data_IF_290679039741
#
_entry.id   IF_290679039741
#
_cell.length_a   1.000
_cell.length_b   1.000
_cell.length_c   1.000
_cell.angle_alpha   90.00
_cell.angle_beta   90.00
_cell.angle_gamma   90.00
#
_symmetry.space_group_name_H-M   'P 1'
#
loop_
_entity.id
_entity.type
_entity.pdbx_description
1 polymer ?
#
# COMPACT_ATOMS: atom_id res chain seq x y z
N UNK A 1 8.84 8.10 -6.02
CA UNK A 1 7.97 6.50 -5.21
C UNK A 1 8.47 5.61 -5.45
N UNK A 2 8.73 4.64 -4.40
CA UNK A 2 8.62 3.10 -5.06
C UNK A 2 7.38 2.31 -4.51
N UNK A 3 7.02 1.68 -5.49
CA UNK A 3 5.68 0.86 -5.06
C UNK A 3 6.23 -0.41 -5.98
N UNK A 4 5.90 -1.44 -4.95
CA UNK A 4 5.79 -2.92 -5.41
C UNK A 4 4.80 -3.56 -5.08
N UNK A 5 4.15 -4.12 -6.65
CA UNK A 5 3.18 -4.35 -7.04
C UNK A 5 2.93 -5.98 -7.00
N UNK A 6 2.70 -6.35 -6.19
CA UNK A 6 2.02 -8.03 -5.99
C UNK A 6 0.47 -8.76 -6.52
N UNK A 7 0.60 -8.49 -7.77
CA UNK A 7 -0.53 -9.16 -8.89
C UNK A 7 0.11 -10.35 -9.79
N UNK A 8 -1.06 -11.54 -9.58
CA UNK A 8 -0.04 -12.38 -10.72
C UNK A 8 -1.04 -12.46 -11.92
N UNK A 9 -2.19 -11.72 -12.13
CA UNK A 9 -2.33 -11.47 -13.74
C UNK A 9 -1.69 -10.66 -14.08
N UNK A 10 -1.05 -10.99 -14.80
CA UNK A 10 0.13 -10.36 -15.90
C UNK A 10 -0.46 -9.05 -16.54
N UNK A 11 -2.01 -9.10 -17.19
CA UNK A 11 -2.94 -7.89 -17.58
C UNK A 11 -2.76 -6.84 -16.88
N UNK A 12 -3.32 -6.93 -16.01
CA UNK A 12 -3.62 -6.37 -15.02
C UNK A 12 -2.25 -5.24 -13.92
N UNK A 13 -1.56 -6.63 -14.31
CA UNK A 13 -0.20 -6.09 -13.80
C UNK A 13 0.42 -5.09 -14.51
N UNK A 14 0.49 -5.55 -15.77
CA UNK A 14 0.98 -4.12 -16.81
C UNK A 14 0.28 -3.51 -16.85
N UNK A 15 -1.01 -3.33 -17.29
CA UNK A 15 -1.62 -2.29 -17.15
C UNK A 15 -1.80 -0.98 -15.70
N UNK A 16 -1.76 -1.85 -15.05
CA UNK A 16 -1.40 -0.52 -13.65
C UNK A 16 0.19 0.15 -13.95
N UNK A 17 0.88 -0.93 -13.62
CA UNK A 17 2.54 -0.25 -13.65
C UNK A 17 2.39 0.22 -15.06
N UNK A 18 1.94 0.34 -15.56
CA UNK A 18 1.70 1.71 -16.91
C UNK A 18 0.95 2.99 -16.39
N UNK A 19 0.21 2.79 -15.80
CA UNK A 19 -0.81 3.93 -15.36
C UNK A 19 0.16 4.68 -14.17
N UNK A 20 0.86 3.86 -13.52
CA UNK A 20 1.15 4.82 -12.37
C UNK A 20 2.57 4.87 -12.32
N UNK A 21 3.13 4.74 -13.59
CA UNK A 21 4.24 4.87 -14.04
C UNK A 21 3.99 6.38 -14.85
N UNK A 22 3.47 6.93 -15.20
CA UNK A 22 2.73 7.94 -15.74
C UNK A 22 2.58 9.21 -14.74
N UNK A 23 2.58 8.36 -13.72
CA UNK A 23 2.54 9.16 -12.37
C UNK A 23 3.68 9.63 -11.18
N UNK A 24 5.23 9.18 -12.19
CA UNK A 24 6.25 9.13 -11.32
C UNK A 24 6.43 8.40 -10.15
N UNK A 25 5.43 7.29 -9.96
CA UNK A 25 5.49 6.42 -9.45
C UNK A 25 6.85 5.27 -10.15
N UNK A 26 7.68 4.75 -9.30
CA UNK A 26 8.40 3.80 -10.00
C UNK A 26 7.36 2.15 -9.34
N UNK A 27 7.42 1.51 -10.19
CA UNK A 27 6.84 0.22 -10.25
C UNK A 27 7.70 -1.21 -10.04
N UNK A 28 7.53 -1.95 -9.38
CA UNK A 28 8.31 -3.56 -9.50
C UNK A 28 7.75 -4.09 -9.31
N UNK A 29 7.12 -5.35 -10.00
CA UNK A 29 6.15 -6.82 -9.49
C UNK A 29 7.45 -7.81 -8.97
N UNK A 30 6.82 -8.87 -8.80
CA UNK A 30 7.11 -10.32 -7.86
C UNK A 30 7.56 -11.06 -9.34
N UNK A 31 8.67 -11.80 -9.22
CA UNK A 31 8.69 -12.65 -10.30
C UNK A 31 8.26 -14.68 -9.96
N UNK A 32 8.45 -14.60 -8.27
CA UNK A 32 8.15 -16.15 -7.73
C UNK A 32 7.58 -15.31 -6.43
N UNK A 33 6.08 -15.88 -7.25
CA UNK A 33 5.35 -15.73 -5.71
C UNK A 33 5.35 -16.83 -4.86
N UNK A 34 6.16 -17.45 -4.17
CA UNK A 34 6.27 -18.31 -3.31
C UNK A 34 7.69 -17.81 -2.71
N UNK A 35 8.42 -16.51 -2.89
CA UNK A 35 8.84 -15.84 -2.05
C UNK A 35 9.37 -14.23 -2.58
N UNK A 36 7.90 -13.99 -2.01
CA UNK A 36 7.43 -12.06 -1.96
C UNK A 36 8.72 -11.42 -1.40
N UNK A 37 9.06 -12.08 -0.42
CA UNK A 37 9.45 -11.19 0.99
C UNK A 37 11.17 -10.54 0.01
N UNK A 38 12.05 -12.08 -0.80
CA UNK A 38 12.70 -11.37 -1.78
C UNK A 38 12.88 -10.23 -2.14
N UNK A 39 11.87 -10.37 -2.64
CA UNK A 39 11.93 -8.81 -3.53
C UNK A 39 11.39 -7.36 -2.72
N UNK A 40 10.70 -7.71 -2.06
CA UNK A 40 10.13 -6.86 -1.05
C UNK A 40 11.38 -6.45 -0.09
N UNK A 41 12.30 -7.30 0.27
CA UNK A 41 13.70 -6.97 1.15
C UNK A 41 14.86 -6.46 0.02
N UNK A 42 14.79 -6.68 -0.88
CA UNK A 42 15.76 -6.21 -2.01
C UNK A 42 15.62 -4.77 -2.54
N UNK A 43 14.10 -4.41 -2.75
CA UNK A 43 13.63 -3.26 -3.59
C UNK A 43 13.38 -2.32 -2.55
N UNK A 44 12.98 -2.64 -1.03
CA UNK A 44 12.72 -1.72 -0.21
C UNK A 44 11.46 -0.71 -0.39
N UNK A 45 10.43 -1.17 -0.65
CA UNK A 45 9.27 -0.35 -1.22
C UNK A 45 9.27 0.87 -0.41
N UNK A 46 8.06 2.20 -0.61
CA UNK A 46 7.94 3.02 0.13
C UNK A 46 6.44 2.56 0.17
N UNK A 47 5.98 2.33 -0.69
CA UNK A 47 4.12 1.66 -0.68
C UNK A 47 4.29 -0.01 -0.99
N UNK A 48 3.38 -0.76 -0.71
CA UNK A 48 3.34 -1.87 -0.63
C UNK A 48 1.66 -2.24 -1.87
N UNK A 49 1.18 -2.39 -2.96
CA UNK A 49 0.10 -2.86 -3.56
C UNK A 49 -0.32 -4.41 -3.18
N UNK A 50 -1.11 -5.13 -2.43
CA UNK A 50 -0.94 -6.45 -2.47
C UNK A 50 -2.13 -6.91 -2.90
N UNK A 51 -2.56 -8.10 -3.96
CA UNK A 51 -3.61 -8.59 -4.44
C UNK A 51 -3.86 -9.30 -2.68
N UNK A 52 -4.75 -9.84 -2.63
CA UNK A 52 -5.48 -10.88 -1.26
C UNK A 52 -5.49 -12.46 -2.07
N UNK A 53 -5.47 -12.58 -3.51
CA UNK A 53 -5.54 -13.94 -4.23
C UNK A 53 -4.62 -14.15 -5.23
N UNK A 54 -3.46 -14.06 -4.28
CA UNK A 54 -2.05 -15.04 -5.35
C UNK A 54 -2.22 -16.74 -5.28
N UNK A 55 -1.32 -16.84 -6.09
CA UNK A 55 -1.10 -18.24 -6.07
C UNK A 55 0.17 -18.62 -4.74
N UNK A 56 0.13 -20.05 -4.19
CA UNK A 56 1.09 -20.35 -3.51
C UNK A 56 0.35 -19.87 -1.86
N UNK A 57 0.65 -18.44 -1.35
CA UNK A 57 0.21 -18.34 -0.40
C UNK A 57 -0.92 -16.86 -0.72
N UNK A 58 -1.65 -16.70 -0.08
CA UNK A 58 -2.47 -15.36 -0.43
C UNK A 58 -1.63 -14.26 0.52
N UNK A 59 -2.01 -12.76 0.01
CA UNK A 59 -1.47 -11.86 0.46
C UNK A 59 -1.64 -11.35 2.07
N UNK A 60 -3.21 -11.98 2.25
CA UNK A 60 -2.37 -11.70 4.03
C UNK A 60 -1.63 -12.40 4.99
N UNK A 61 -1.24 -13.43 4.36
CA UNK A 61 -0.09 -14.61 4.39
C UNK A 61 1.66 -13.26 4.12
N UNK A 62 1.39 -12.45 3.53
CA UNK A 62 2.47 -11.71 3.23
C UNK A 62 2.16 -10.44 3.44
N UNK A 63 1.50 -10.03 4.05
CA UNK A 63 0.83 -8.85 5.07
C UNK A 63 1.59 -9.22 6.49
N UNK A 64 1.51 -10.16 6.58
CA UNK A 64 1.75 -10.62 8.47
C UNK A 64 3.27 -11.06 8.00
N UNK A 65 4.03 -11.64 6.69
CA UNK A 65 5.73 -11.36 6.79
C UNK A 65 5.80 -10.15 6.93
N UNK A 66 5.86 -9.00 6.03
CA UNK A 66 5.96 -7.70 5.80
C UNK A 66 5.95 -6.91 7.35
N UNK A 67 4.48 -6.91 7.99
CA UNK A 67 4.53 -6.37 9.26
C UNK A 67 5.41 -6.89 10.80
N UNK A 68 6.39 -8.32 10.51
CA UNK A 68 7.40 -8.68 11.30
C UNK A 68 8.71 -7.55 11.15
N UNK A 69 8.48 -6.76 10.36
CA UNK A 69 10.05 -6.45 9.87
C UNK A 69 9.59 -4.63 8.93
N UNK A 70 8.71 -4.13 8.99
CA UNK A 70 8.18 -3.06 8.40
C UNK A 70 7.06 -2.23 8.90
N UNK A 71 7.12 -1.26 9.04
CA UNK A 71 5.67 -0.44 9.22
C UNK A 71 5.12 -0.14 7.27
N UNK A 72 6.12 -0.77 6.49
CA UNK A 72 5.37 0.00 5.29
C UNK A 72 3.92 0.06 4.89
N UNK A 73 3.33 0.81 3.89
CA UNK A 73 2.07 1.65 4.27
C UNK A 73 1.69 0.25 2.78
N UNK A 74 0.37 -0.74 3.41
CA UNK A 74 -0.13 -1.40 2.52
C UNK A 74 -1.64 -1.29 1.85
N UNK A 75 -2.12 -1.59 0.83
CA UNK A 75 -2.95 -1.19 -0.02
C UNK A 75 -3.28 -2.74 -0.56
N UNK A 76 -4.32 -3.27 0.04
CA UNK A 76 -4.81 -4.34 -0.50
C UNK A 76 -5.61 -4.39 -1.69
N UNK A 77 -5.97 -5.40 -2.84
CA UNK A 77 -6.91 -5.69 -3.81
C UNK A 77 -7.40 -6.97 -3.81
N UNK A 78 -8.46 -6.53 -3.86
CA UNK A 78 -9.39 -7.99 -3.66
C UNK A 78 -10.45 -8.10 -4.65
N UNK A 79 -10.73 -8.96 -5.56
CA UNK A 79 -11.41 -9.88 -6.63
C UNK A 79 -13.06 -10.54 -6.06
N UNK A 80 -12.67 -10.54 -4.45
CA UNK A 80 -13.81 -11.50 -3.77
C UNK A 80 -14.48 -10.45 -3.35
N UNK A 81 -15.89 -10.20 -3.43
CA UNK A 81 -16.79 -9.84 -2.62
C UNK A 81 -17.40 -10.49 -1.34
N UNK A 82 -16.21 -10.03 -0.67
CA UNK A 82 -16.58 -10.70 1.19
C UNK A 82 -16.28 -9.70 2.05
N UNK A 83 -16.89 -9.33 2.73
CA UNK A 83 -16.84 -7.88 3.46
C UNK A 83 -15.98 -8.42 4.61
N UNK A 84 -15.42 -9.77 5.06
CA UNK A 84 -14.38 -10.48 5.65
C UNK A 84 -13.14 -10.15 5.21
N UNK A 85 -12.73 -9.63 4.04
CA UNK A 85 -11.46 -9.66 3.79
C UNK A 85 -11.02 -8.10 3.80
N UNK A 86 -11.95 -7.23 4.25
CA UNK A 86 -12.06 -6.11 4.60
C UNK A 86 -11.41 -5.80 6.09
N UNK A 87 -12.37 -6.78 6.76
CA UNK A 87 -12.06 -6.72 8.14
C UNK A 87 -10.81 -7.36 8.23
N UNK A 88 -10.16 -8.19 7.71
CA UNK A 88 -8.78 -9.22 7.98
C UNK A 88 -8.13 -8.25 7.24
N UNK A 89 -7.61 -7.20 6.23
CA UNK A 89 -7.08 -6.40 6.03
C UNK A 89 -6.54 -5.58 6.98
N UNK A 90 -7.38 -4.54 7.78
CA UNK A 90 -7.59 -3.45 8.87
C UNK A 90 -6.82 -4.27 9.96
N UNK A 91 -7.33 -5.71 10.42
CA UNK A 91 -6.96 -6.06 11.43
C UNK A 91 -5.49 -7.08 11.27
N UNK A 92 -5.12 -6.86 10.25
CA UNK A 92 -3.21 -6.87 10.10
C UNK A 92 -2.69 -5.81 9.86
N UNK A 93 -2.87 -4.58 9.44
CA UNK A 93 -2.42 -3.55 9.91
C UNK A 93 -2.36 -3.01 7.95
N UNK A 94 -3.00 -3.30 7.24
CA UNK A 94 -3.15 -2.20 5.95
C UNK A 94 -3.85 -1.44 6.29
N UNK A 95 -3.21 -0.51 5.60
CA UNK A 95 -3.59 1.04 5.18
C UNK A 95 -5.10 1.56 4.60
N UNK A 96 -5.14 0.91 3.50
CA UNK A 96 -6.40 0.45 2.61
C UNK A 96 -6.62 -0.59 2.01
N UNK A 97 -7.84 -0.33 1.37
CA UNK A 97 -8.43 -1.77 0.92
C UNK A 97 -9.27 -1.16 -0.17
N UNK A 98 -8.79 -2.18 -1.34
CA UNK A 98 -10.05 -1.98 -2.71
C UNK A 98 -10.78 -3.12 -3.37
N UNK A 99 -11.94 -3.46 -3.86
CA UNK A 99 -12.34 -4.19 -4.63
C UNK A 99 -12.21 -3.76 -6.04
N UNK A 100 -11.65 -4.92 -6.60
CA UNK A 100 -12.08 -5.12 -8.17
C UNK A 100 -13.35 -5.25 -8.30
N UNK A 101 -13.75 -4.60 -9.71
CA UNK A 101 -13.00 -3.52 -10.85
C UNK A 101 -13.14 -2.12 -9.83
N UNK A 102 -11.97 -1.53 -10.02
CA UNK A 102 -11.53 -0.59 -9.67
C UNK A 102 -11.42 0.68 -10.60
N UNK A 103 -11.45 1.75 -10.44
CA UNK A 103 -11.10 3.22 -10.99
C UNK A 103 -9.84 3.48 -11.02
N UNK A 104 -8.62 3.41 -11.89
CA UNK A 104 -7.14 3.82 -11.46
C UNK A 104 -6.52 5.14 -11.03
N UNK A 105 -7.71 6.09 -11.37
CA UNK A 105 -7.49 7.25 -10.72
C UNK A 105 -8.15 7.05 -9.10
N UNK A 106 -8.81 6.67 -9.00
CA UNK A 106 -8.84 6.13 -7.12
C UNK A 106 -8.02 5.86 -6.69
N UNK A 107 -7.50 4.96 -7.28
CA UNK A 107 -6.19 3.68 -6.21
C UNK A 107 -5.10 4.79 -6.63
N UNK A 108 -4.97 6.11 -7.44
CA UNK A 108 -3.89 7.06 -7.63
C UNK A 108 -3.77 7.47 -6.44
N UNK A 109 -5.28 8.11 -6.27
CA UNK A 109 -5.63 9.09 -4.93
C UNK A 109 -5.25 8.92 -3.95
N UNK A 110 -5.43 7.71 -3.56
CA UNK A 110 -5.37 6.71 -2.26
C UNK A 110 -3.82 6.36 -1.91
N UNK A 111 -3.30 6.12 -3.32
CA UNK A 111 -1.70 5.97 -2.83
C UNK A 111 -0.92 7.40 -2.71
N UNK A 112 -1.80 8.37 -3.59
CA UNK A 112 -0.76 10.03 -2.71
C UNK A 112 -1.58 10.76 -1.84
N UNK A 113 -2.39 9.77 -1.82
CA UNK A 113 -3.00 10.53 0.09
C UNK A 113 -1.88 9.52 1.15
N UNK A 114 -1.73 8.34 1.21
CA UNK A 114 -0.95 7.59 1.97
C UNK A 114 0.38 8.31 2.39
N UNK A 115 1.11 8.84 0.65
CA UNK A 115 2.41 8.61 1.01
C UNK A 115 2.61 10.26 1.49
N UNK A 116 1.44 11.10 1.52
CA UNK A 116 1.87 12.49 1.93
C UNK A 116 1.48 12.35 3.71
N UNK A 117 0.94 11.08 4.00
CA UNK A 117 0.56 10.60 5.53
C UNK A 117 1.47 10.49 6.08
N UNK A 118 2.38 9.62 5.57
CA UNK A 118 3.54 8.95 5.77
C UNK A 118 4.53 9.67 6.12
N UNK A 119 4.93 9.93 4.96
CA UNK A 119 6.19 10.20 4.25
C UNK A 119 6.55 11.45 4.33
N UNK A 120 5.12 12.75 4.01
CA UNK A 120 5.26 13.93 4.08
C UNK A 120 4.73 14.73 5.38
N UNK A 121 3.33 14.47 5.84
CA UNK A 121 3.31 14.97 6.89
C UNK A 121 3.31 14.52 8.45
N UNK A 122 3.74 13.13 8.36
CA UNK A 122 4.34 12.56 9.60
C UNK A 122 5.27 13.28 10.10
N UNK A 123 6.78 13.84 9.13
CA UNK A 123 7.44 14.59 9.59
C UNK A 123 7.21 15.72 10.02
N UNK A 124 6.74 16.00 9.56
CA UNK A 124 6.12 17.52 9.98
C UNK A 124 5.40 17.85 10.95
N UNK A 125 4.49 16.96 11.42
CA UNK A 125 3.86 16.70 12.97
C UNK A 125 4.72 16.64 13.70
N UNK A 126 6.09 15.54 13.15
CA UNK A 126 7.30 15.58 14.63
C UNK A 126 7.71 16.91 14.47
N UNK A 127 7.94 17.49 13.67
CA UNK A 127 8.62 18.81 13.78
C UNK A 127 7.80 19.87 14.87
N UNK A 128 6.27 19.61 14.48
CA UNK A 128 5.56 20.80 15.01
C UNK A 128 5.56 20.03 16.45
N UNK A 129 5.15 18.88 16.71
CA UNK A 129 5.56 18.50 18.47
C UNK A 129 6.20 18.89 19.32
N UNK A 130 7.37 19.75 18.60
CA UNK A 130 8.23 20.27 19.49
C UNK A 130 7.82 21.58 20.16
N UNK A 131 6.68 22.45 19.73
CA UNK A 131 6.40 23.84 20.07
C UNK A 131 5.44 23.81 20.44
N UNK A 132 4.18 22.94 20.37
CA UNK A 132 2.72 22.86 21.08
C UNK A 132 2.19 21.88 20.53
N UNK A 133 1.32 21.61 21.11
CA UNK A 133 0.53 21.33 20.69
C UNK A 133 -0.34 21.42 20.11
N UNK A 134 -0.58 22.02 20.44
CA UNK A 134 -1.61 22.27 19.43
C UNK A 134 -2.14 22.07 17.94
N UNK A 135 -1.87 22.05 17.83
CA UNK A 135 -2.84 21.85 17.36
C UNK A 135 -3.31 21.56 16.32
N UNK A 136 -3.68 21.45 16.99
CA UNK A 136 -4.23 21.31 16.45
C UNK A 136 -4.58 21.58 15.33
N UNK A 137 -5.04 21.55 15.26
CA UNK A 137 -5.49 21.52 15.09
C UNK A 137 -5.08 21.18 14.07
N UNK A 138 -5.14 21.79 13.97
CA UNK A 138 -4.69 21.76 12.68
C UNK A 138 -4.85 21.37 12.35
N UNK A 139 -5.13 21.06 12.35
CA UNK A 139 -5.61 20.78 11.94
C UNK A 139 -5.98 20.32 11.82
N UNK A 140 -6.30 20.35 11.75
CA UNK A 140 -7.10 19.90 12.18
C UNK A 140 -7.64 19.82 11.31
N UNK A 141 -7.54 19.57 11.08
CA UNK A 141 -7.90 19.08 10.25
C UNK A 141 -7.58 18.71 9.89
N UNK A 142 -7.25 18.04 9.75
CA UNK A 142 -7.08 17.65 9.44
C UNK A 142 -6.40 17.22 9.95
N UNK A 143 -6.88 17.24 10.18
CA UNK A 143 -6.57 17.04 9.86
C UNK A 143 -6.44 16.59 10.52
#
# INVERSE_FOLDING_TARGET
MQILLVEDDNTLFQELKKELEQWDFNVVGVEDFGNVMDTFERFNPEIVILDVQLPKYDGFYWCRKMRQESNVPILFLSSRDNPMDQVMSMELGADDYMQKPFYTNVLIAKLQAIYRRVYEFGVEEKRTLNWQDTVVDLSKDSI
#
